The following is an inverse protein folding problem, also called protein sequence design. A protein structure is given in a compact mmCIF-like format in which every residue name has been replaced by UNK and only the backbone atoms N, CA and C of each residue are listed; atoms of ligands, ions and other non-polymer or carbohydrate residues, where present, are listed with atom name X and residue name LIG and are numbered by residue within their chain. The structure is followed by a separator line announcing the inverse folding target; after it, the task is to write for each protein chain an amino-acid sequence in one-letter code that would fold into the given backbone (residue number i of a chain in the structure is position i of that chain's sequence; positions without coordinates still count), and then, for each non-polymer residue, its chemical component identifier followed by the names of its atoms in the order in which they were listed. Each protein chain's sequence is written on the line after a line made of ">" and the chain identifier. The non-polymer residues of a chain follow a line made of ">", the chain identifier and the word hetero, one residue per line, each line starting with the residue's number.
data_IF_122156187548
#
_entry.id   IF_122156187548
#
_cell.length_a   1.000
_cell.length_b   1.000
_cell.length_c   1.000
_cell.angle_alpha   90.00
_cell.angle_beta   90.00
_cell.angle_gamma   90.00
#
_symmetry.space_group_name_H-M   'P 1'
#
loop_
_entity.id
_entity.type
_entity.pdbx_description
1 polymer ?
#
# COMPACT_ATOMS: atom_id res chain seq x y z
N UNK A 1 -21.59 16.72 10.45
CA UNK A 1 -22.26 15.44 9.54
C UNK A 1 -22.64 14.34 10.79
N UNK A 2 -24.11 13.86 10.49
CA UNK A 2 -24.30 12.57 11.02
C UNK A 2 -23.06 11.39 11.15
N UNK A 3 -23.10 10.30 11.84
CA UNK A 3 -21.95 9.68 11.26
C UNK A 3 -22.40 8.79 9.94
N UNK A 4 -23.87 8.09 9.91
CA UNK A 4 -24.70 7.96 8.49
C UNK A 4 -24.45 8.70 7.80
N UNK A 5 -24.38 10.36 7.52
CA UNK A 5 -23.80 10.91 6.96
C UNK A 5 -22.62 10.83 5.65
N UNK A 6 -21.63 10.50 6.77
CA UNK A 6 -20.41 10.31 6.44
C UNK A 6 -19.67 9.04 5.44
N UNK A 7 -20.50 8.09 6.23
CA UNK A 7 -20.23 6.86 5.59
C UNK A 7 -20.82 6.83 4.36
N UNK A 8 -22.42 7.16 3.96
CA UNK A 8 -23.20 7.29 2.91
C UNK A 8 -22.20 8.29 2.40
N UNK A 9 -21.34 9.58 2.46
CA UNK A 9 -20.49 10.47 1.36
C UNK A 9 -19.44 9.34 0.95
N UNK A 10 -18.67 8.67 1.60
CA UNK A 10 -17.77 7.85 1.37
C UNK A 10 -18.15 6.96 0.43
N UNK A 11 -19.23 6.06 0.67
CA UNK A 11 -19.75 5.30 -0.35
C UNK A 11 -20.34 5.75 -1.83
N UNK A 12 -20.73 7.33 -1.75
CA UNK A 12 -20.82 8.06 -2.89
C UNK A 12 -19.48 7.87 -4.16
N UNK A 13 -18.47 8.66 -3.05
CA UNK A 13 -17.44 8.86 -3.31
C UNK A 13 -16.47 7.06 -4.12
N UNK A 14 -16.82 6.41 -3.29
CA UNK A 14 -16.20 4.97 -4.05
C UNK A 14 -16.86 4.58 -5.09
N UNK A 15 -18.14 4.86 -5.24
CA UNK A 15 -19.05 4.51 -6.69
C UNK A 15 -18.70 5.25 -7.60
N UNK A 16 -18.27 6.73 -7.49
CA UNK A 16 -17.95 7.17 -8.60
C UNK A 16 -17.12 7.06 -9.00
N UNK A 17 -16.02 6.60 -8.63
CA UNK A 17 -14.53 6.37 -8.79
C UNK A 17 -14.50 4.84 -9.66
N UNK A 18 -15.39 4.22 -8.76
CA UNK A 18 -15.78 2.83 -9.34
C UNK A 18 -16.29 3.16 -10.93
N UNK A 19 -17.49 3.86 -11.53
CA UNK A 19 -17.71 4.32 -12.25
C UNK A 19 -17.17 4.95 -13.41
N UNK A 20 -16.13 5.58 -13.01
CA UNK A 20 -15.33 6.15 -13.75
C UNK A 20 -13.55 4.97 -14.25
N UNK A 21 -13.64 4.20 -13.62
CA UNK A 21 -12.56 3.42 -13.69
C UNK A 21 -13.18 1.85 -14.98
N UNK A 22 -14.63 1.80 -14.82
CA UNK A 22 -15.39 0.65 -15.26
C UNK A 22 -15.93 1.24 -16.50
N UNK A 23 -15.78 2.74 -16.75
CA UNK A 23 -16.41 2.90 -18.13
C UNK A 23 -15.60 3.31 -19.48
N UNK A 24 -13.66 3.87 -18.71
CA UNK A 24 -12.78 4.34 -19.27
C UNK A 24 -12.83 5.72 -20.12
N UNK A 25 -14.08 6.34 -19.75
CA UNK A 25 -15.15 7.35 -20.32
C UNK A 25 -15.12 8.70 -19.84
N UNK A 26 -14.56 8.99 -18.63
CA UNK A 26 -14.26 9.92 -17.95
C UNK A 26 -13.46 10.72 -18.69
N UNK A 27 -13.37 11.97 -19.05
CA UNK A 27 -12.80 13.33 -19.66
C UNK A 27 -11.81 13.45 -18.05
N UNK A 28 -10.23 13.89 -18.53
CA UNK A 28 -9.35 14.03 -17.67
C UNK A 28 -9.81 14.91 -16.78
N UNK A 29 -10.39 16.03 -16.98
CA UNK A 29 -11.24 17.16 -16.24
C UNK A 29 -12.24 16.29 -15.08
N UNK A 30 -12.98 15.30 -15.85
CA UNK A 30 -13.50 14.51 -14.58
C UNK A 30 -13.27 13.48 -13.20
N UNK A 31 -12.15 13.20 -13.76
CA UNK A 31 -11.01 12.37 -12.64
C UNK A 31 -10.40 13.35 -11.78
N UNK A 32 -9.44 14.08 -12.42
CA UNK A 32 -9.36 15.10 -11.45
C UNK A 32 -10.11 16.02 -10.30
N UNK A 33 -11.92 15.99 -10.91
CA UNK A 33 -12.07 16.78 -9.91
C UNK A 33 -13.23 15.65 -9.01
N UNK A 34 -12.83 14.36 -9.36
CA UNK A 34 -13.60 12.91 -8.13
C UNK A 34 -12.46 12.63 -7.55
N UNK A 35 -11.40 12.57 -7.67
CA UNK A 35 -9.98 12.70 -7.43
C UNK A 35 -9.88 13.96 -6.57
N UNK A 36 -10.40 14.95 -6.33
CA UNK A 36 -10.05 15.84 -5.09
C UNK A 36 -11.10 15.90 -4.82
N UNK A 37 -12.06 14.94 -4.54
CA UNK A 37 -13.20 15.19 -3.90
C UNK A 37 -13.09 13.80 -2.51
N UNK A 38 -12.19 12.70 -3.04
CA UNK A 38 -11.06 11.81 -2.23
C UNK A 38 -10.57 12.56 -1.36
N UNK A 39 -10.04 13.93 -0.75
CA UNK A 39 -9.06 14.60 -0.32
C UNK A 39 -9.94 15.06 0.39
N UNK A 40 -11.20 15.73 0.20
CA UNK A 40 -12.04 16.55 0.78
C UNK A 40 -13.30 15.97 1.35
N UNK A 41 -13.74 14.81 1.23
CA UNK A 41 -14.92 13.84 1.88
C UNK A 41 -14.23 12.76 2.43
N UNK A 42 -13.05 12.07 2.00
CA UNK A 42 -12.57 11.02 2.82
C UNK A 42 -11.58 11.37 3.94
N UNK A 43 -10.83 12.47 3.36
CA UNK A 43 -9.56 12.78 4.19
C UNK A 43 -10.05 13.98 4.98
N UNK A 44 -11.16 14.77 4.82
CA UNK A 44 -11.64 15.67 5.69
C UNK A 44 -10.06 16.90 5.22
N UNK A 45 -9.63 16.82 4.43
CA UNK A 45 -8.56 18.11 4.02
C UNK A 45 -9.18 19.19 3.47
N UNK A 46 -9.00 20.28 4.45
CA UNK A 46 -9.95 21.72 4.23
C UNK A 46 -8.62 22.60 3.12
N UNK A 47 -9.59 23.09 2.37
CA UNK A 47 -8.70 23.69 0.89
C UNK A 47 -7.97 25.10 2.17
N UNK A 48 -8.99 25.75 3.09
CA UNK A 48 -8.77 26.80 3.32
C UNK A 48 -7.28 27.21 4.86
N UNK A 49 -6.30 27.51 4.21
CA UNK A 49 -5.03 27.63 5.12
C UNK A 49 -5.28 28.25 6.62
N UNK A 50 -6.66 28.85 6.91
CA UNK A 50 -6.90 29.63 7.94
C UNK A 50 -7.39 28.25 9.03
N UNK A 51 -8.11 27.01 8.57
CA UNK A 51 -8.84 26.20 9.43
C UNK A 51 -7.98 25.05 9.35
N UNK A 52 -7.97 24.57 11.07
CA UNK A 52 -7.26 23.62 11.40
C UNK A 52 -7.56 22.17 10.44
N UNK A 53 -7.01 21.41 9.62
CA UNK A 53 -7.48 20.08 8.91
C UNK A 53 -8.44 19.49 10.20
N UNK A 54 -9.38 19.26 9.69
CA UNK A 54 -10.46 18.52 10.10
C UNK A 54 -10.01 16.91 10.41
N UNK A 55 -9.31 16.68 11.25
CA UNK A 55 -9.03 14.82 11.73
C UNK A 55 -10.05 14.70 11.76
N UNK A 56 -10.09 13.10 11.03
CA UNK A 56 -11.87 11.85 11.80
C UNK A 56 -11.29 12.15 13.58
N UNK A 57 -12.52 11.76 13.57
CA UNK A 57 -12.48 11.02 15.14
C UNK A 57 -12.09 9.95 14.83
N UNK A 58 -11.36 8.91 15.76
CA UNK A 58 -10.92 8.13 16.62
C UNK A 58 -12.20 6.34 15.43
N UNK A 59 -13.08 7.08 16.09
CA UNK A 59 -14.59 6.33 15.60
C UNK A 59 -14.82 6.32 14.00
N UNK A 60 -14.79 7.41 13.31
CA UNK A 60 -14.91 8.07 12.31
C UNK A 60 -14.03 7.38 11.32
N UNK A 61 -12.46 7.23 11.66
CA UNK A 61 -11.45 6.98 11.26
C UNK A 61 -11.40 5.13 10.91
N UNK A 62 -12.03 4.47 11.86
CA UNK A 62 -12.37 2.76 12.33
C UNK A 62 -13.42 2.40 11.45
N UNK A 63 -14.34 3.56 10.81
CA UNK A 63 -15.62 3.46 10.08
C UNK A 63 -15.14 3.63 8.71
N UNK A 64 -14.43 4.13 8.58
CA UNK A 64 -13.75 4.57 7.10
C UNK A 64 -13.06 3.36 6.90
N UNK A 65 -11.84 3.14 7.78
CA UNK A 65 -11.12 2.16 7.47
C UNK A 65 -11.90 0.58 7.01
N UNK A 66 -12.97 0.16 7.68
CA UNK A 66 -13.92 -0.71 7.62
C UNK A 66 -14.78 -0.53 6.49
N UNK A 67 -15.39 0.10 5.99
CA UNK A 67 -16.16 0.66 4.91
C UNK A 67 -14.70 0.60 3.67
N UNK A 68 -13.82 0.42 3.75
CA UNK A 68 -13.08 0.73 2.61
C UNK A 68 -12.13 -0.72 2.54
N UNK A 69 -11.97 -1.68 3.71
CA UNK A 69 -11.86 -2.59 3.78
C UNK A 69 -12.98 -3.67 2.54
N UNK A 70 -14.44 -3.40 3.15
CA UNK A 70 -15.86 -4.24 2.71
C UNK A 70 -15.49 -3.97 1.19
N UNK A 71 -15.78 -2.52 1.24
CA UNK A 71 -15.49 -2.10 -0.46
C UNK A 71 -14.50 -3.19 -1.43
N UNK A 72 -13.72 -3.25 -1.06
CA UNK A 72 -12.24 -3.75 -1.76
C UNK A 72 -12.64 -5.53 -2.09
N UNK A 73 -13.09 -5.62 -0.85
CA UNK A 73 -13.41 -7.34 -0.50
C UNK A 73 -14.28 -7.57 -1.57
N UNK A 74 -15.57 -6.59 -1.97
CA UNK A 74 -16.81 -6.76 -2.03
C UNK A 74 -16.41 -6.56 -3.55
N UNK A 75 -15.93 -5.72 -4.21
CA UNK A 75 -15.36 -5.06 -5.99
C UNK A 75 -14.94 -6.67 -6.63
N UNK A 76 -16.15 -6.57 -7.57
CA UNK A 76 -15.71 -8.25 -8.15
C UNK A 76 -14.62 -7.92 -9.11
N UNK A 77 -14.20 -6.73 -9.98
CA UNK A 77 -13.62 -6.21 -10.67
C UNK A 77 -11.81 -5.85 -10.55
N UNK A 78 -10.88 -6.68 -10.50
CA UNK A 78 -9.51 -6.80 -9.57
C UNK A 78 -8.76 -5.30 -10.12
N UNK A 79 -9.00 -4.77 -11.51
CA UNK A 79 -8.94 -3.28 -11.87
C UNK A 79 -9.30 -2.23 -11.33
N UNK A 80 -10.66 -2.50 -11.47
CA UNK A 80 -11.89 -1.44 -11.10
C UNK A 80 -11.38 -1.30 -9.55
N UNK A 81 -11.07 -2.82 -8.89
CA UNK A 81 -10.51 -2.43 -7.24
C UNK A 81 -9.46 -1.46 -6.98
N UNK A 82 -8.13 -2.30 -7.63
CA UNK A 82 -6.85 -1.87 -7.72
C UNK A 82 -6.70 -0.18 -8.29
N UNK A 83 -7.88 0.39 -9.26
CA UNK A 83 -7.59 1.42 -9.23
C UNK A 83 -8.33 2.96 -8.45
N UNK A 84 -9.25 1.93 -7.61
CA UNK A 84 -9.84 3.01 -6.65
C UNK A 84 -8.55 2.82 -5.61
N UNK A 85 -8.19 1.95 -4.76
CA UNK A 85 -7.05 1.66 -4.33
C UNK A 85 -6.24 2.59 -4.64
N UNK A 86 -5.51 2.71 -5.39
CA UNK A 86 -4.42 3.75 -6.10
C UNK A 86 -4.79 5.10 -6.24
N UNK A 87 -6.20 5.47 -6.45
CA UNK A 87 -6.30 6.66 -6.10
C UNK A 87 -6.93 7.37 -5.25
N UNK A 88 -6.96 6.49 -4.29
CA UNK A 88 -7.24 6.94 -2.97
C UNK A 88 -5.50 7.16 -2.56
N UNK A 89 -4.92 5.99 -2.35
CA UNK A 89 -3.49 6.07 -1.44
C UNK A 89 -2.69 7.09 -2.63
N UNK A 90 -2.64 7.40 -3.34
CA UNK A 90 -1.70 8.45 -4.66
C UNK A 90 -1.06 9.02 -3.35
N UNK A 91 0.47 8.67 -3.22
CA UNK A 91 1.48 9.58 -2.66
C UNK A 91 1.65 10.83 -3.55
N UNK A 92 1.71 10.67 -4.86
CA UNK A 92 1.58 11.92 -5.24
C UNK A 92 1.13 13.68 -5.48
N UNK A 93 0.43 13.36 -4.08
CA UNK A 93 -0.33 14.53 -3.53
C UNK A 93 0.12 14.81 -2.22
N UNK A 94 1.06 15.83 -2.30
CA UNK A 94 1.06 16.50 -0.59
C UNK A 94 -0.18 17.15 0.25
N UNK A 95 -1.37 17.09 -0.37
CA UNK A 95 -2.45 17.09 0.57
C UNK A 95 -2.55 16.12 0.96
N UNK A 96 -3.15 16.13 2.57
CA UNK A 96 -3.45 15.17 3.46
C UNK A 96 -1.92 13.68 3.70
N UNK A 97 -0.88 14.00 2.70
CA UNK A 97 -0.09 12.59 2.13
C UNK A 97 -0.03 11.69 3.97
N UNK A 98 0.03 12.50 4.90
CA UNK A 98 0.98 11.81 6.37
C UNK A 98 -0.29 10.85 6.75
N UNK A 99 -1.66 11.94 6.76
CA UNK A 99 -2.33 11.02 7.02
C UNK A 99 -2.96 10.16 6.58
N UNK A 100 -3.39 10.21 5.03
CA UNK A 100 -3.78 8.97 3.80
C UNK A 100 -2.82 8.05 3.99
N UNK A 101 -1.67 8.15 4.59
CA UNK A 101 -0.17 6.78 4.94
C UNK A 101 -0.86 6.23 6.10
N UNK A 102 -1.21 6.79 6.79
CA UNK A 102 -1.45 6.51 8.40
C UNK A 102 -2.76 5.51 7.92
N UNK A 103 -3.99 5.87 7.29
CA UNK A 103 -5.41 5.47 7.02
C UNK A 103 -5.00 3.86 6.13
N UNK A 104 -3.43 4.01 5.32
CA UNK A 104 -3.36 3.08 4.64
C UNK A 104 -2.99 2.04 5.60
N UNK A 105 -1.81 2.32 6.51
CA UNK A 105 -1.29 1.09 7.44
C UNK A 105 -2.21 0.56 7.92
N UNK A 106 -3.43 1.23 8.71
CA UNK A 106 -4.30 0.58 9.36
C UNK A 106 -5.21 -0.31 8.52
N UNK A 107 -5.62 0.23 7.28
CA UNK A 107 -6.12 -0.81 6.47
C UNK A 107 -5.33 -1.72 5.88
N UNK A 108 -4.44 -1.70 5.74
CA UNK A 108 -3.24 -3.25 5.06
C UNK A 108 -3.35 -3.86 7.53
N UNK A 109 -3.12 -3.23 7.94
CA UNK A 109 -3.01 -4.00 9.15
C UNK A 109 -4.74 -4.77 9.48
N UNK A 110 -5.43 -3.51 8.91
CA UNK A 110 -7.21 -4.65 9.77
C UNK A 110 -7.19 -6.07 8.35
N UNK A 111 -6.52 -5.41 7.52
CA UNK A 111 -6.75 -6.67 6.09
C UNK A 111 -5.40 -7.53 6.37
N UNK A 112 -4.39 -7.69 7.32
CA UNK A 112 -3.60 -8.95 7.98
C UNK A 112 -4.32 -9.69 8.91
N UNK A 113 -4.95 -9.02 9.87
CA UNK A 113 -6.28 -9.50 10.98
C UNK A 113 -7.19 -10.02 10.48
N UNK A 114 -7.97 -9.51 9.24
CA UNK A 114 -9.03 -9.88 8.80
C UNK A 114 -8.87 -11.10 7.40
N UNK A 115 -7.69 -11.49 7.40
CA UNK A 115 -7.36 -12.04 6.03
C UNK A 115 -7.73 -12.05 4.88
N UNK A 116 -8.28 -10.53 4.37
CA UNK A 116 -8.50 -9.70 3.81
C UNK A 116 -7.75 -9.60 2.35
N UNK A 117 -7.55 -11.08 1.36
CA UNK A 117 -6.73 -10.86 0.18
C UNK A 117 -7.03 -10.12 -0.89
N UNK A 118 -8.40 -9.74 -0.80
CA UNK A 118 -8.41 -8.50 -1.62
C UNK A 118 -7.57 -7.16 -1.82
N UNK A 119 -7.61 -7.16 -0.01
CA UNK A 119 -6.81 -5.44 0.23
C UNK A 119 -4.97 -5.85 -0.08
N UNK A 120 -4.79 -7.16 0.50
CA UNK A 120 -3.25 -7.56 0.49
C UNK A 120 -2.50 -7.20 -0.96
N UNK A 121 -3.35 -7.95 -2.04
CA UNK A 121 -3.40 -8.21 -3.40
C UNK A 121 -2.96 -6.24 -3.76
N UNK A 122 -4.10 -5.58 -3.40
CA UNK A 122 -3.58 -4.12 -3.84
C UNK A 122 -2.91 -3.94 -3.28
N UNK A 123 -2.58 -3.90 -2.24
CA UNK A 123 -1.43 -3.14 -1.23
C UNK A 123 -0.07 -3.48 -1.67
N UNK A 124 -0.22 -4.86 -2.25
CA UNK A 124 1.15 -5.85 -3.10
C UNK A 124 1.58 -4.76 -4.33
N UNK A 125 0.19 -4.57 -4.91
CA UNK A 125 0.65 -3.58 -5.98
C UNK A 125 1.08 -2.55 -6.26
N UNK A 126 0.56 -2.16 -5.17
CA UNK A 126 0.39 -0.19 -4.82
C UNK A 126 2.39 -0.31 -4.53
N UNK A 127 2.65 -1.00 -3.59
CA UNK A 127 4.01 -1.02 -2.97
C UNK A 127 4.89 -1.33 -4.41
N UNK A 128 4.63 -2.20 -5.10
CA UNK A 128 5.68 -1.77 -6.37
C UNK A 128 5.37 -0.72 -7.33
N UNK A 129 4.49 -0.54 -6.86
CA UNK A 129 4.20 0.85 -7.97
C UNK A 129 4.76 2.81 -7.41
N UNK A 130 4.86 2.56 -6.44
CA UNK A 130 5.07 3.77 -5.65
C UNK A 130 6.78 3.95 -5.29
N UNK A 131 6.58 5.27 -4.59
CA UNK A 131 8.27 5.25 -4.14
C UNK A 131 8.21 3.96 -3.25
N UNK A 132 9.91 3.97 -2.84
CA UNK A 132 10.38 2.74 -2.22
C UNK A 132 10.18 3.46 -0.83
N UNK A 133 10.67 4.75 -0.48
CA UNK A 133 10.32 5.08 0.66
C UNK A 133 8.84 4.86 2.06
N UNK A 134 7.82 5.20 0.49
CA UNK A 134 6.39 5.03 1.09
C UNK A 134 5.87 3.39 0.92
N UNK A 135 6.39 2.45 0.93
CA UNK A 135 6.69 0.75 0.63
C UNK A 135 7.42 0.24 1.67
N UNK A 136 8.95 0.94 2.72
CA UNK A 136 9.36 1.02 4.03
C UNK A 136 8.70 1.37 4.83
N UNK A 137 7.95 2.40 4.60
CA UNK A 137 7.12 2.93 6.02
C UNK A 137 6.20 1.95 6.27
N UNK A 138 5.23 1.78 4.98
CA UNK A 138 4.04 0.89 5.38
C UNK A 138 4.71 -0.52 6.16
N UNK A 139 5.97 -1.45 5.56
CA UNK A 139 6.48 -2.50 6.42
C UNK A 139 6.69 -1.99 7.49
N UNK A 140 7.73 -1.16 8.22
CA UNK A 140 7.69 -0.45 9.30
C UNK A 140 6.81 -0.40 10.23
N UNK A 141 5.64 -0.05 9.41
CA UNK A 141 4.83 0.21 10.45
C UNK A 141 3.72 -0.82 10.95
N UNK A 142 3.93 -1.84 10.35
CA UNK A 142 2.92 -3.20 10.27
C UNK A 142 4.20 -4.26 11.03
N UNK A 143 5.55 -4.05 11.32
CA UNK A 143 6.46 -3.98 12.00
C UNK A 143 5.82 -4.17 13.06
N UNK A 144 6.11 -2.66 13.38
CA UNK A 144 5.34 -2.07 14.97
C UNK A 144 4.15 -2.54 15.33
N UNK A 145 3.22 -2.83 14.65
CA UNK A 145 1.79 -3.33 14.84
C UNK A 145 1.76 -4.81 15.39
N UNK A 146 2.44 -5.37 14.25
CA UNK A 146 2.31 -7.44 14.77
C UNK A 146 3.94 -7.92 15.31
N UNK A 147 4.91 -7.54 15.63
CA UNK A 147 6.16 -7.43 16.21
C UNK A 147 6.47 -7.05 17.53
N UNK A 148 5.87 -5.81 17.72
CA UNK A 148 6.40 -5.07 18.82
C UNK A 148 4.77 -4.77 19.83
N UNK A 149 4.05 -4.42 19.55
CA UNK A 149 3.27 -3.90 19.88
C UNK A 149 1.47 -4.87 20.06
N UNK A 150 1.71 -5.85 19.09
CA UNK A 150 0.57 -7.25 19.09
C UNK A 150 1.22 -8.50 20.01
N UNK A 151 0.77 -8.99 20.94
CA UNK A 151 0.66 -10.33 22.00
C UNK A 151 0.12 -10.99 20.88
N UNK A 152 1.18 -12.08 20.26
CA UNK A 152 1.09 -13.50 19.31
C UNK A 152 0.93 -12.59 17.66
N UNK A 153 1.40 -11.23 16.83
CA UNK A 153 1.30 -10.59 16.21
C UNK A 153 1.93 -11.16 14.89
N UNK A 154 3.16 -12.02 15.63
CA UNK A 154 4.28 -12.21 14.85
C UNK A 154 3.18 -13.62 13.74
N UNK A 155 2.35 -14.19 14.51
CA UNK A 155 1.30 -15.34 14.28
C UNK A 155 0.60 -15.10 13.09
N UNK A 156 -0.06 -13.78 12.87
CA UNK A 156 -1.29 -13.29 12.34
C UNK A 156 -0.29 -13.14 11.13
N UNK A 157 0.61 -12.42 11.28
CA UNK A 157 2.28 -12.40 10.30
C UNK A 157 2.41 -12.85 9.77
N UNK A 158 2.86 -14.02 10.01
CA UNK A 158 3.48 -15.39 9.52
C UNK A 158 1.99 -15.62 8.13
N UNK A 159 0.77 -16.05 8.31
CA UNK A 159 -0.13 -16.80 8.39
C UNK A 159 -0.72 -15.77 7.12
N UNK A 160 -0.10 -14.38 7.09
CA UNK A 160 -0.13 -13.80 5.60
C UNK A 160 0.24 -14.60 4.49
N UNK A 161 1.15 -15.35 4.58
CA UNK A 161 1.86 -15.99 3.42
C UNK A 161 0.33 -16.64 2.66
N UNK A 162 -0.26 -17.18 3.45
CA UNK A 162 -1.41 -18.66 2.67
C UNK A 162 -2.42 -17.61 2.27
N UNK A 163 -2.37 -16.31 2.31
CA UNK A 163 -3.37 -15.53 2.21
C UNK A 163 -3.06 -14.20 0.56
N UNK A 164 -1.65 -14.18 0.83
CA UNK A 164 -1.22 -13.53 -0.77
C UNK A 164 0.43 -13.72 -0.34
N UNK A 165 0.74 -14.44 -1.32
CA UNK A 165 2.46 -14.83 -1.26
C UNK A 165 2.71 -13.29 -2.39
N UNK A 166 2.18 -12.75 -3.12
CA UNK A 166 2.82 -11.78 -3.44
C UNK A 166 2.76 -10.54 -2.72
N UNK A 167 2.01 -10.16 -1.69
CA UNK A 167 1.92 -9.46 -0.51
C UNK A 167 3.39 -9.80 0.09
N UNK A 168 3.49 -11.29 1.06
CA UNK A 168 4.83 -11.29 1.81
C UNK A 168 6.10 -11.21 0.33
N UNK A 169 6.14 -11.25 -0.38
CA UNK A 169 6.77 -10.95 -1.15
C UNK A 169 7.43 -9.75 -1.52
N UNK A 170 6.37 -8.88 -1.74
CA UNK A 170 6.78 -7.16 -1.99
C UNK A 170 6.98 -6.47 -0.59
N UNK A 171 6.94 -6.71 0.48
CA UNK A 171 6.83 -6.90 1.98
C UNK A 171 8.51 -7.57 2.39
N UNK A 172 8.99 -8.09 1.76
CA UNK A 172 10.25 -8.90 2.31
C UNK A 172 10.91 -7.78 0.95
N UNK A 173 10.63 -7.41 -0.03
CA UNK A 173 11.63 -6.75 -0.78
C UNK A 173 12.17 -4.89 0.18
N UNK A 174 11.08 -4.54 0.58
CA UNK A 174 10.86 -3.24 1.15
C UNK A 174 11.32 -3.31 2.61
N UNK A 175 11.15 -4.71 3.09
CA UNK A 175 11.91 -4.93 4.40
C UNK A 175 13.70 -5.13 4.18
N UNK A 176 14.24 -5.82 3.39
CA UNK A 176 15.74 -5.91 2.76
C UNK A 176 16.11 -4.41 3.04
N UNK A 177 15.13 -3.73 1.79
CA UNK A 177 15.78 -2.36 1.27
C UNK A 177 16.21 -1.59 2.56
N UNK A 178 15.11 -1.52 3.89
CA UNK A 178 15.28 -1.11 4.59
C UNK A 178 16.25 -1.55 5.91
N UNK A 179 16.57 -2.71 5.91
CA UNK A 179 17.77 -3.28 6.46
C UNK A 179 19.17 -3.39 5.47
N UNK A 180 19.52 -2.80 4.82
CA UNK A 180 20.36 -2.89 4.25
C UNK A 180 21.60 -3.40 4.91
N UNK A 181 22.43 -4.56 4.66
CA UNK A 181 23.39 -5.31 6.02
C UNK A 181 24.58 -5.48 4.69
N UNK A 182 24.76 -4.92 3.78
CA UNK A 182 26.29 -4.15 2.45
C UNK A 182 26.26 -2.61 3.27
N UNK A 183 26.94 -2.84 4.32
CA UNK A 183 27.31 -1.66 4.61
C UNK A 183 28.52 -1.25 3.33
N UNK A 184 28.78 -0.18 2.69
CA UNK A 184 29.32 0.39 1.65
C UNK A 184 30.22 0.93 2.00
N UNK A 185 30.49 1.69 3.32
CA UNK A 185 31.57 2.40 3.76
C UNK A 185 31.03 2.42 5.38
N UNK A 186 32.54 2.55 6.23
CA UNK A 186 32.36 2.52 7.82
C UNK A 186 31.40 3.96 8.54
N UNK A 187 30.97 4.90 7.84
CA UNK A 187 29.93 5.82 8.42
C UNK A 187 28.84 5.17 8.26
N UNK A 188 28.27 4.29 7.21
CA UNK A 188 26.95 3.34 7.47
C UNK A 188 27.15 2.43 8.36
N UNK A 189 28.32 1.56 8.27
CA UNK A 189 28.32 0.52 9.12
C UNK A 189 27.71 0.50 10.73
N UNK A 190 27.75 2.48 11.19
CA UNK A 190 27.41 3.11 12.29
C UNK A 190 25.92 2.79 12.22
N UNK A 191 25.29 3.11 11.40
CA UNK A 191 23.73 3.46 11.04
C UNK A 191 23.49 2.16 10.76
N UNK A 192 24.02 1.05 10.75
CA UNK A 192 23.43 -0.36 10.51
C UNK A 192 22.42 -0.65 11.26
N UNK A 193 20.92 -0.40 11.30
CA UNK A 193 19.83 -0.95 11.88
C UNK A 193 19.95 -2.89 11.36
N UNK A 194 19.91 -3.61 13.05
CA UNK A 194 19.50 -4.67 12.62
C UNK A 194 18.49 -5.17 12.81
N UNK A 195 16.81 -6.06 11.93
CA UNK A 195 16.04 -6.39 12.20
C UNK A 195 15.86 -6.91 13.31
N UNK A 196 14.99 -6.97 14.59
CA UNK A 196 14.74 -7.75 15.85
C UNK A 196 14.86 -9.17 15.36
N UNK A 197 14.80 -9.74 16.18
CA UNK A 197 14.28 -11.65 16.18
C UNK A 197 13.54 -12.04 15.96
N UNK A 198 11.96 -10.94 15.67
CA UNK A 198 10.29 -11.58 15.96
C UNK A 198 10.39 -11.30 14.32
N UNK A 199 11.23 -10.02 13.46
CA UNK A 199 11.03 -9.71 12.40
C UNK A 199 11.84 -11.27 11.62
N UNK A 200 12.71 -12.01 11.95
CA UNK A 200 13.53 -12.71 10.77
C UNK A 200 12.96 -14.50 10.76
N UNK A 201 11.93 -14.31 12.04
CA UNK A 201 11.55 -15.51 12.62
C UNK A 201 10.24 -15.16 11.74
N UNK A 202 9.77 -14.21 11.24
CA UNK A 202 8.57 -14.44 10.57
C UNK A 202 8.97 -14.49 9.05
N UNK A 203 10.32 -13.61 8.81
CA UNK A 203 10.81 -14.27 7.02
C UNK A 203 11.51 -15.31 7.18
N UNK A 204 11.89 -15.85 7.93
CA UNK A 204 12.22 -17.43 8.25
C UNK A 204 11.47 -18.03 8.01
N UNK A 205 10.07 -18.20 8.47
CA UNK A 205 8.74 -18.87 8.13
C UNK A 205 8.76 -18.77 6.95
N UNK A 206 8.18 -17.70 6.27
CA UNK A 206 8.44 -17.51 4.72
C UNK A 206 8.94 -18.13 4.08
N UNK A 207 10.41 -17.95 4.00
CA UNK A 207 11.10 -18.74 3.35
C UNK A 207 11.05 -19.93 2.65
N UNK A 208 10.82 -20.67 4.58
CA UNK A 208 11.23 -22.03 4.94
C UNK A 208 10.11 -23.14 3.93
N UNK A 209 8.50 -22.08 3.99
CA UNK A 209 7.34 -22.59 4.08
C UNK A 209 7.02 -22.11 2.35
N UNK A 210 8.11 -21.54 1.88
CA UNK A 210 7.73 -21.01 0.47
C UNK A 210 9.16 -20.12 -0.47
N UNK A 211 9.52 -21.03 -0.69
CA UNK A 211 11.36 -20.84 -0.90
C UNK A 211 11.13 -20.42 -2.25
N UNK A 212 10.32 -20.07 -3.24
CA UNK A 212 10.04 -19.41 -4.36
C UNK A 212 9.64 -17.96 -4.09
N UNK A 213 9.03 -17.54 -2.55
CA UNK A 213 8.44 -16.37 -2.16
C UNK A 213 9.20 -14.99 -2.99
N UNK A 214 10.73 -14.95 -2.87
CA UNK A 214 10.83 -13.71 -3.45
C UNK A 214 10.89 -13.65 -5.26
N UNK A 215 10.61 -14.37 -5.79
CA UNK A 215 10.33 -14.43 -6.82
C UNK A 215 8.92 -14.20 -7.43
N UNK A 216 7.72 -14.22 -6.27
CA UNK A 216 6.57 -14.54 -6.71
C UNK A 216 5.50 -13.04 -7.26
N UNK A 217 6.47 -11.99 -7.17
CA UNK A 217 5.93 -11.26 -8.00
C UNK A 217 6.19 -11.30 -9.64
N UNK A 218 7.39 -12.35 -10.03
CA UNK A 218 7.50 -12.29 -11.16
C UNK A 218 6.90 -13.32 -12.19
N UNK A 219 6.57 -14.77 -11.15
CA UNK A 219 6.24 -16.16 -11.46
C UNK A 219 4.47 -15.94 -11.43
N UNK A 220 4.28 -14.96 -10.54
CA UNK A 220 2.76 -15.26 -10.82
C UNK A 220 1.80 -13.33 -11.54
N UNK A 221 3.02 -12.84 -12.11
CA UNK A 221 3.05 -11.79 -12.84
C UNK A 221 1.56 -11.44 -13.68
N UNK A 222 0.52 -11.22 -13.38
CA UNK A 222 -0.62 -11.53 -14.34
C UNK A 222 -1.10 -9.95 -15.01
N UNK A 223 -1.99 -10.50 -15.76
CA UNK A 223 -2.47 -9.19 -16.84
C UNK A 223 -2.37 -7.78 -16.36
N UNK A 224 -3.09 -7.56 -14.92
CA UNK A 224 -3.20 -6.56 -14.06
C UNK A 224 -1.97 -6.29 -13.53
N UNK A 225 -0.78 -7.10 -12.87
CA UNK A 225 0.31 -6.50 -12.88
C UNK A 225 0.96 -5.72 -13.91
N UNK A 226 1.23 -6.47 -15.13
CA UNK A 226 1.77 -6.50 -16.13
C UNK A 226 1.35 -5.00 -16.72
N UNK A 227 0.01 -4.57 -16.69
CA UNK A 227 -0.30 -3.21 -17.07
C UNK A 227 0.32 -2.33 -16.47
N UNK A 228 0.56 -2.48 -14.84
CA UNK A 228 0.40 -1.58 -13.89
C UNK A 228 1.40 -1.28 -13.98
N UNK A 229 2.16 -2.13 -13.79
CA UNK A 229 3.88 -2.18 -13.63
C UNK A 229 4.70 -1.65 -14.92
N UNK A 230 3.97 -1.61 -16.01
CA UNK A 230 4.81 -0.87 -17.33
C UNK A 230 4.35 0.12 -17.17
N UNK A 231 3.07 0.44 -17.05
CA UNK A 231 2.87 2.07 -16.81
C UNK A 231 3.38 3.18 -15.94
N UNK A 232 4.40 2.40 -14.48
CA UNK A 232 4.92 3.23 -14.19
C UNK A 232 6.65 3.07 -15.05
N UNK A 233 7.04 2.28 -16.18
CA UNK A 233 8.28 2.29 -16.28
C UNK A 233 7.90 3.53 -17.66
N UNK A 234 7.17 3.63 -18.05
CA UNK A 234 7.41 4.55 -19.22
C UNK A 234 7.90 6.20 -19.00
N UNK A 235 9.13 6.34 -18.10
CA UNK A 235 9.63 7.24 -18.05
C UNK A 235 11.11 6.67 -17.86
N UNK A 236 12.14 7.53 -18.60
CA UNK A 236 12.87 6.25 -19.88
C UNK A 236 14.29 5.57 -18.73
N UNK A 237 13.72 4.35 -19.36
CA UNK A 237 15.12 3.26 -18.94
C UNK A 237 15.97 3.53 -20.49
N UNK A 238 16.81 4.66 -19.90
CA UNK A 238 17.83 4.86 -20.50
C UNK A 238 18.60 4.44 -19.59
N UNK A 239 18.61 2.47 -19.00
CA UNK A 239 19.97 1.93 -18.72
C UNK A 239 21.15 1.74 -19.63
N UNK A 240 22.16 2.90 -19.90
CA UNK A 240 22.72 2.73 -20.28
C UNK A 240 23.90 1.45 -20.01
N UNK A 241 23.86 0.59 -20.67
CA UNK A 241 24.68 -0.61 -20.48
C UNK A 241 25.82 0.21 -20.97
N UNK A 242 26.71 0.04 -19.49
CA UNK A 242 28.18 0.18 -19.52
C UNK A 242 28.76 -0.76 -20.72
N UNK A 243 29.20 -0.47 -21.84
CA UNK A 243 30.47 -1.67 -22.40
C UNK A 243 31.46 -2.01 -21.75
N UNK A 244 31.52 -3.36 -21.40
CA UNK A 244 32.52 -3.37 -20.53
C UNK A 244 33.63 -3.66 -22.17
N UNK A 245 34.20 -2.13 -21.98
CA UNK A 245 35.57 -2.12 -22.98
C UNK A 245 36.56 -2.88 -22.38
N UNK A 246 37.38 -4.54 -22.65
CA UNK A 246 38.50 -4.39 -21.89
C UNK A 246 38.60 -6.01 -21.88
N UNK A 247 38.27 -6.89 -23.10
CA UNK A 247 38.39 -8.44 -22.84
C UNK A 247 39.75 -8.36 -24.73
#
# INVERSE_FOLDING_TARGET
>A
MNQRQYTSSVQEVLQKLENIFKNQSGSSFSKDSTIARVDNVIFKCSVDWISQQKVLTPVEELELIDELCMYLQQQKHEYVRYRVFEALFSMARESAQMYRREVLCKLVSLGIAAKASAVLECAALWMKSCDKSHAIHLVMSLIEDYCTLQKNGTIELKSCLEVSPRFCCVFTIALTSNYTMMARDRAQAKLQRFPELQVLDVVQHWLLTEPTLCFSTATQMDKLWRTVIKATQTLPDSLALTPLDGL
#
